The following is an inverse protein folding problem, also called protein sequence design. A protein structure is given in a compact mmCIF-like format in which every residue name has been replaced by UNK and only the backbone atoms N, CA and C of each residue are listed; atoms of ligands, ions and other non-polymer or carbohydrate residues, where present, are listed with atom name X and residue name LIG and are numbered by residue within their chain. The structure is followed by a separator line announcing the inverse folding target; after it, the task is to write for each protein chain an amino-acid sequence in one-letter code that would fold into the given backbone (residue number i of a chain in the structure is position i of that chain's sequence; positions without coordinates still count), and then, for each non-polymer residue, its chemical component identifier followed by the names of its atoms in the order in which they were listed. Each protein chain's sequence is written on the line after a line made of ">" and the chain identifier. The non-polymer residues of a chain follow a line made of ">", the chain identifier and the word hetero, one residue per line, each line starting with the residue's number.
data_IF_867192060343
#
_entry.id   IF_867192060343
#
_cell.length_a   1.000
_cell.length_b   1.000
_cell.length_c   1.000
_cell.angle_alpha   90.00
_cell.angle_beta   90.00
_cell.angle_gamma   90.00
#
_symmetry.space_group_name_H-M   'P 1'
#
loop_
_entity.id
_entity.type
_entity.pdbx_description
1 polymer ?
#
# COMPACT_ATOMS: atom_id res chain seq x y z
N UNK A 1 0.37 -8.55 11.96
CA UNK A 1 1.36 -10.17 11.48
C UNK A 1 -0.25 -10.90 12.41
N UNK A 2 -0.95 -11.60 11.72
CA UNK A 2 -1.89 -12.25 12.18
C UNK A 2 -1.96 -13.96 12.31
N UNK A 3 -1.71 -14.43 13.43
CA UNK A 3 -1.30 -15.88 13.67
C UNK A 3 -2.70 -16.83 13.91
N UNK A 4 -2.87 -17.93 13.61
CA UNK A 4 -3.56 -19.05 14.26
C UNK A 4 -3.25 -19.02 15.54
N UNK A 5 -4.79 -18.80 16.64
CA UNK A 5 -4.64 -19.01 18.00
C UNK A 5 -3.58 -19.94 18.58
N UNK A 6 -3.86 -20.94 17.90
CA UNK A 6 -3.06 -22.45 17.97
C UNK A 6 -1.76 -22.32 18.31
N UNK A 7 -1.16 -21.90 17.42
CA UNK A 7 0.15 -21.04 17.10
C UNK A 7 1.19 -20.55 18.19
N UNK A 8 1.62 -21.62 18.78
CA UNK A 8 3.02 -20.72 19.78
C UNK A 8 4.04 -19.96 19.26
N UNK A 9 3.42 -18.37 19.57
CA UNK A 9 4.68 -17.64 18.97
C UNK A 9 6.24 -17.52 19.93
N UNK A 10 7.17 -17.66 19.85
CA UNK A 10 8.18 -16.90 20.60
C UNK A 10 8.01 -15.83 21.37
N UNK A 11 8.58 -15.56 22.68
CA UNK A 11 8.37 -14.37 23.79
C UNK A 11 9.48 -13.67 22.53
N UNK A 12 10.75 -14.16 22.00
CA UNK A 12 11.38 -12.43 21.18
C UNK A 12 10.48 -11.80 20.03
N UNK A 13 9.89 -12.46 19.29
CA UNK A 13 8.89 -12.11 18.75
C UNK A 13 7.86 -10.78 19.47
N UNK A 14 7.38 -11.55 20.07
CA UNK A 14 6.07 -11.03 20.98
C UNK A 14 6.78 -9.71 21.91
N UNK A 15 8.34 -10.01 22.39
CA UNK A 15 8.70 -8.52 23.01
C UNK A 15 9.12 -7.73 21.40
N UNK A 16 9.69 -7.97 20.42
CA UNK A 16 10.06 -6.90 19.41
C UNK A 16 8.37 -6.44 18.81
N UNK A 17 7.75 -7.07 18.75
CA UNK A 17 6.15 -6.49 17.34
C UNK A 17 5.26 -6.86 18.75
N UNK A 18 5.23 -6.38 19.79
CA UNK A 18 4.01 -6.46 20.60
C UNK A 18 2.37 -6.36 19.97
N UNK A 19 2.77 -4.73 19.32
CA UNK A 19 1.40 -4.15 18.75
C UNK A 19 1.24 -4.71 17.29
N UNK A 20 2.10 -5.84 16.66
CA UNK A 20 1.76 -5.98 15.22
C UNK A 20 1.07 -7.77 15.48
N UNK A 21 1.84 -8.00 16.59
CA UNK A 21 1.20 -9.37 16.38
C UNK A 21 0.17 -9.86 17.17
N UNK A 22 -1.12 -10.32 16.30
CA UNK A 22 -2.29 -10.77 17.24
C UNK A 22 -3.05 -12.33 16.17
N UNK A 23 -3.85 -12.82 17.54
CA UNK A 23 -4.13 -14.15 17.81
C UNK A 23 -5.27 -14.64 17.08
N UNK A 24 -5.69 -14.66 16.19
CA UNK A 24 -6.83 -14.90 15.51
C UNK A 24 -7.33 -16.74 15.27
N UNK A 25 -8.96 -16.49 15.51
CA UNK A 25 -9.81 -18.32 15.74
C UNK A 25 -9.61 -18.87 14.18
N UNK A 26 -8.89 -18.87 13.38
CA UNK A 26 -9.15 -19.58 11.96
C UNK A 26 -9.93 -20.77 11.70
N UNK A 27 -9.78 -21.51 12.54
CA UNK A 27 -10.06 -22.86 12.72
C UNK A 27 -11.65 -23.23 12.74
N UNK A 28 -12.16 -22.04 13.72
CA UNK A 28 -13.54 -22.34 13.84
C UNK A 28 -14.32 -21.28 13.59
N UNK A 29 -13.98 -19.78 12.45
CA UNK A 29 -14.47 -19.03 12.21
C UNK A 29 -14.00 -17.90 11.52
N UNK A 30 -13.52 -19.09 10.24
CA UNK A 30 -12.23 -18.07 9.19
C UNK A 30 -12.60 -17.20 8.64
N UNK A 31 -14.12 -16.71 8.33
CA UNK A 31 -14.79 -15.70 7.56
C UNK A 31 -14.79 -14.42 8.62
N UNK A 32 -15.11 -14.70 9.87
CA UNK A 32 -15.47 -13.32 11.13
C UNK A 32 -13.97 -13.01 10.79
N UNK A 33 -12.54 -13.84 11.42
CA UNK A 33 -11.31 -13.43 10.88
C UNK A 33 -10.92 -12.78 9.78
N UNK A 34 -11.16 -13.37 8.60
CA UNK A 34 -11.45 -12.63 7.42
C UNK A 34 -11.82 -10.89 7.41
N UNK A 35 -12.92 -11.13 7.86
CA UNK A 35 -13.57 -9.92 7.75
C UNK A 35 -13.14 -8.69 9.05
N UNK A 36 -12.40 -8.81 10.22
CA UNK A 36 -12.03 -8.71 11.19
C UNK A 36 -10.54 -7.88 10.46
N UNK A 37 -9.92 -8.49 10.09
CA UNK A 37 -8.54 -7.88 9.30
C UNK A 37 -9.23 -6.63 7.71
N UNK A 38 -10.00 -6.92 7.72
CA UNK A 38 -10.52 -6.28 6.54
C UNK A 38 -11.15 -5.25 7.49
N UNK A 39 -11.69 -5.01 8.21
CA UNK A 39 -12.13 -3.61 9.16
C UNK A 39 -10.84 -3.07 9.72
N UNK A 40 -9.80 -3.92 10.28
CA UNK A 40 -8.67 -3.20 10.54
C UNK A 40 -8.31 -2.46 9.57
N UNK A 41 -7.70 -3.07 8.46
CA UNK A 41 -7.14 -1.90 7.20
C UNK A 41 -7.93 -1.12 7.23
N UNK A 42 -9.05 -1.20 6.70
CA UNK A 42 -10.06 0.08 6.08
C UNK A 42 -10.18 1.07 7.33
N UNK A 43 -10.42 0.80 8.77
CA UNK A 43 -10.14 1.91 9.49
C UNK A 43 -8.64 2.44 9.93
N UNK A 44 -7.55 1.59 9.59
CA UNK A 44 -5.96 2.24 9.51
C UNK A 44 -5.66 3.04 8.13
N UNK A 45 -6.88 2.79 7.31
CA UNK A 45 -6.80 3.56 5.99
C UNK A 45 -7.35 4.72 5.62
N UNK A 46 -8.49 5.29 6.75
CA UNK A 46 -9.35 5.57 6.77
C UNK A 46 -10.57 5.39 5.58
N UNK A 47 -10.51 4.38 5.76
CA UNK A 47 -12.04 4.16 4.62
C UNK A 47 -11.49 3.86 3.06
N UNK A 48 -10.32 3.76 3.05
CA UNK A 48 -10.17 3.89 1.55
C UNK A 48 -9.46 2.81 0.91
N UNK A 49 -8.92 1.77 1.51
CA UNK A 49 -8.59 0.43 1.56
C UNK A 49 -9.88 -0.36 2.09
N UNK A 50 -10.77 -0.67 1.28
CA UNK A 50 -11.66 -1.88 1.82
C UNK A 50 -11.16 -3.15 0.98
N UNK A 51 -11.70 -3.78 1.70
CA UNK A 51 -11.70 -5.72 1.47
C UNK A 51 -10.79 -5.88 0.67
N UNK A 52 -9.47 -5.49 1.58
CA UNK A 52 -8.05 -6.08 1.19
C UNK A 52 -8.10 -7.83 0.64
N UNK A 53 -8.84 -8.41 1.85
CA UNK A 53 -9.17 -10.12 1.69
C UNK A 53 -9.71 -10.55 1.30
N UNK A 54 -10.10 -11.20 -0.02
CA UNK A 54 -11.04 -11.74 -0.68
C UNK A 54 -11.52 -12.73 0.16
N UNK A 55 -12.93 -13.23 -0.09
CA UNK A 55 -13.72 -14.49 0.05
C UNK A 55 -13.01 -15.31 0.14
N UNK A 56 -12.72 -16.62 0.91
CA UNK A 56 -12.27 -17.79 0.96
C UNK A 56 -10.47 -17.68 0.76
N UNK A 57 -10.09 -16.18 0.90
CA UNK A 57 -8.53 -16.39 1.37
C UNK A 57 -7.99 -16.70 2.77
N UNK A 58 -9.08 -16.85 3.20
CA UNK A 58 -8.73 -17.17 4.71
C UNK A 58 -9.04 -18.28 5.29
N UNK A 59 -8.53 -19.19 5.56
CA UNK A 59 -9.16 -20.98 5.70
C UNK A 59 -9.41 -21.53 6.75
N UNK A 60 -9.51 -22.73 7.17
CA UNK A 60 -9.87 -23.28 8.52
C UNK A 60 -8.28 -23.79 8.60
N UNK A 61 -7.09 -24.16 7.49
CA UNK A 61 -6.25 -24.14 7.24
C UNK A 61 -4.96 -23.47 7.29
N UNK A 62 -5.71 -21.97 7.31
CA UNK A 62 -4.68 -20.67 7.56
C UNK A 62 -3.91 -20.73 8.73
N UNK A 63 -2.36 -20.68 9.01
CA UNK A 63 -2.06 -20.02 10.03
C UNK A 63 -1.29 -19.07 10.46
N UNK A 64 -0.65 -18.52 9.34
CA UNK A 64 -0.03 -17.10 9.44
C UNK A 64 -0.93 -16.31 8.34
N UNK A 65 -1.03 -15.39 8.73
CA UNK A 65 -1.77 -14.02 7.41
C UNK A 65 -0.60 -13.17 7.57
N UNK A 66 -0.38 -12.11 6.40
CA UNK A 66 0.33 -10.97 7.11
C UNK A 66 -0.02 -10.05 5.77
N UNK A 67 -0.71 -9.24 6.38
CA UNK A 67 -1.01 -7.85 5.53
C UNK A 67 -0.25 -6.43 6.61
N UNK A 68 -0.04 -5.66 5.44
CA UNK A 68 0.33 -3.84 5.18
C UNK A 68 -0.70 -2.94 4.35
N UNK A 69 -1.40 -2.12 5.22
CA UNK A 69 -1.77 -1.50 4.10
C UNK A 69 -1.40 -0.12 4.73
N UNK A 70 -0.94 0.93 3.27
CA UNK A 70 0.14 1.96 4.20
C UNK A 70 -1.19 2.97 3.08
N UNK A 71 -1.20 4.55 3.76
CA UNK A 71 -2.45 5.53 3.32
C UNK A 71 -1.30 6.73 3.49
N UNK A 72 -1.39 7.27 1.99
CA UNK A 72 -0.94 8.49 2.24
C UNK A 72 -1.45 9.67 2.00
N UNK A 73 -1.70 10.56 2.08
CA UNK A 73 -2.79 12.11 1.74
C UNK A 73 -2.16 13.33 2.06
N UNK A 74 -1.09 13.31 1.39
CA UNK A 74 -0.08 14.62 1.40
C UNK A 74 -0.95 16.17 0.83
N UNK A 75 -0.59 16.90 2.28
CA UNK A 75 -1.16 18.22 1.46
C UNK A 75 0.13 19.08 0.30
N UNK A 76 0.26 19.55 -1.18
CA UNK A 76 1.45 20.21 -1.26
C UNK A 76 2.06 21.47 -0.35
N UNK A 77 2.66 22.00 -0.75
CA UNK A 77 3.78 22.91 -0.23
C UNK A 77 2.93 24.40 -1.13
N UNK A 78 2.96 24.12 -2.76
CA UNK A 78 2.40 24.78 -3.62
C UNK A 78 1.15 24.29 -3.77
N UNK A 79 0.22 24.22 -3.06
CA UNK A 79 -1.24 24.13 -3.07
C UNK A 79 -2.25 24.55 -4.55
N UNK A 80 -2.40 23.20 -5.11
CA UNK A 80 -3.22 23.71 -6.50
C UNK A 80 -4.84 24.50 -5.96
N UNK A 81 -5.14 25.57 -6.62
CA UNK A 81 -6.44 26.57 -6.14
C UNK A 81 -7.75 25.82 -6.83
N UNK A 82 -8.47 25.10 -6.35
CA UNK A 82 -10.03 24.87 -6.80
C UNK A 82 -10.05 25.46 -7.91
N UNK A 83 -10.29 26.87 -7.98
CA UNK A 83 -10.72 27.75 -9.25
C UNK A 83 -9.84 27.51 -10.41
N UNK A 84 -8.74 26.86 -10.54
CA UNK A 84 -8.06 26.76 -11.44
C UNK A 84 -8.08 25.34 -12.29
N UNK A 85 -8.88 24.12 -11.39
CA UNK A 85 -8.75 23.05 -12.18
C UNK A 85 -10.17 22.97 -13.19
N UNK A 86 -9.62 22.59 -14.39
CA UNK A 86 -10.24 22.53 -15.25
C UNK A 86 -10.47 21.21 -15.90
N UNK A 87 -11.67 21.16 -17.03
CA UNK A 87 -12.05 19.87 -17.83
C UNK A 87 -10.93 19.86 -18.80
N UNK A 88 -9.77 19.14 -19.09
CA UNK A 88 -8.87 18.67 -20.06
C UNK A 88 -8.54 17.53 -20.50
N UNK A 89 -8.44 17.78 -22.11
CA UNK A 89 -8.08 15.83 -22.45
C UNK A 89 -6.86 15.44 -21.42
N UNK A 90 -6.83 14.26 -21.32
CA UNK A 90 -5.83 13.11 -21.28
C UNK A 90 -5.92 12.23 -22.15
N UNK A 91 -4.55 11.60 -22.64
CA UNK A 91 -4.48 11.08 -23.46
C UNK A 91 -3.55 9.87 -22.46
N UNK A 92 -4.81 8.51 -22.88
CA UNK A 92 -4.65 7.23 -22.00
C UNK A 92 -3.71 6.58 -23.09
N UNK A 93 -3.69 6.79 -24.51
CA UNK A 93 -3.06 6.19 -25.70
C UNK A 93 -2.67 6.67 -26.50
N UNK A 94 -2.61 6.88 -27.89
CA UNK A 94 -2.48 7.34 -29.19
C UNK A 94 -3.98 7.13 -29.83
N UNK A 95 -4.96 6.33 -29.10
CA UNK A 95 -6.41 6.24 -29.77
C UNK A 95 -7.27 6.22 -28.92
N UNK A 96 -6.88 6.47 -27.27
CA UNK A 96 -7.98 6.90 -26.38
C UNK A 96 -7.79 8.08 -25.65
N UNK A 97 -8.67 9.17 -25.74
CA UNK A 97 -8.42 10.52 -25.28
C UNK A 97 -9.87 10.60 -23.77
N UNK A 98 -9.33 11.10 -22.85
CA UNK A 98 -10.61 10.97 -21.89
C UNK A 98 -10.49 12.48 -21.04
N UNK A 99 -11.53 13.23 -20.97
CA UNK A 99 -12.00 14.16 -20.43
C UNK A 99 -11.63 14.32 -18.82
N UNK A 100 -11.03 14.72 -18.30
CA UNK A 100 -10.45 14.90 -16.44
C UNK A 100 -10.11 16.54 -16.10
N UNK A 101 -10.06 16.56 -14.69
CA UNK A 101 -9.99 17.70 -14.08
C UNK A 101 -8.75 17.45 -13.89
N UNK A 102 -8.05 18.45 -14.67
CA UNK A 102 -6.85 18.65 -14.60
C UNK A 102 -6.17 20.27 -13.70
N UNK A 103 -5.09 19.77 -12.77
CA UNK A 103 -5.38 20.86 -12.06
C UNK A 103 -3.86 21.88 -12.55
N UNK A 104 -4.01 23.07 -12.11
CA UNK A 104 -2.89 24.11 -12.57
C UNK A 104 -2.65 24.58 -11.05
N UNK A 105 -0.87 24.82 -11.51
CA UNK A 105 -0.52 25.86 -10.59
C UNK A 105 1.01 26.36 -11.04
N UNK A 106 0.96 28.10 -10.80
CA UNK A 106 2.14 28.63 -11.64
C UNK A 106 3.01 28.76 -10.32
N UNK A 107 4.19 28.39 -10.50
CA UNK A 107 5.42 29.11 -9.29
C UNK A 107 6.94 28.47 -9.88
N UNK A 108 7.63 28.35 -8.72
CA UNK A 108 8.93 28.14 -9.13
C UNK A 108 9.45 26.68 -8.70
N UNK A 109 9.65 26.02 -9.33
CA UNK A 109 10.45 24.44 -9.37
C UNK A 109 10.84 23.57 -9.64
N UNK A 110 11.55 22.62 -8.82
CA UNK A 110 12.60 21.64 -9.38
C UNK A 110 11.96 21.16 -10.64
N UNK A 111 13.28 21.27 -11.83
CA UNK A 111 12.58 21.09 -12.87
C UNK A 111 13.70 20.03 -13.61
N UNK A 112 13.92 19.11 -14.65
CA UNK A 112 15.06 18.53 -15.16
C UNK A 112 14.03 18.29 -16.41
N UNK A 113 14.90 17.94 -17.49
CA UNK A 113 14.45 17.35 -18.98
C UNK A 113 15.58 16.46 -19.07
N UNK A 114 15.36 15.31 -19.08
CA UNK A 114 15.74 13.78 -19.97
C UNK A 114 15.79 13.46 -21.54
N UNK A 115 16.60 14.37 -22.78
CA UNK A 115 16.31 14.47 -23.45
C UNK A 115 16.84 12.61 -24.34
N UNK A 116 17.55 12.07 -23.51
CA UNK A 116 17.55 10.79 -23.93
C UNK A 116 16.44 9.88 -23.94
N UNK A 117 15.77 10.06 -22.45
CA UNK A 117 14.49 9.38 -22.42
C UNK A 117 13.23 10.47 -22.74
N UNK A 118 13.55 11.74 -23.70
CA UNK A 118 12.33 12.61 -23.61
C UNK A 118 11.73 12.66 -23.11
N UNK A 119 11.87 13.05 -21.85
CA UNK A 119 10.94 13.42 -20.83
C UNK A 119 11.32 14.16 -20.10
N UNK A 120 10.67 14.89 -19.21
CA UNK A 120 10.40 16.00 -18.38
C UNK A 120 9.95 15.22 -17.06
N UNK A 121 10.72 15.99 -16.19
CA UNK A 121 10.50 15.54 -14.68
C UNK A 121 9.82 16.98 -13.82
N UNK A 122 9.41 16.61 -12.95
CA UNK A 122 8.86 17.94 -12.31
C UNK A 122 8.98 17.39 -10.63
N UNK A 123 9.71 17.86 -9.53
CA UNK A 123 9.29 17.94 -8.21
C UNK A 123 8.46 18.92 -7.72
N UNK A 124 7.82 17.94 -7.31
CA UNK A 124 6.61 18.60 -6.70
C UNK A 124 6.70 18.35 -4.82
N UNK A 125 6.91 19.52 -4.04
CA UNK A 125 7.24 19.04 -2.82
C UNK A 125 6.22 18.96 -1.78
N UNK A 126 5.47 18.36 -1.08
CA UNK A 126 4.62 18.15 0.46
C UNK A 126 4.80 19.12 1.33
N UNK A 127 3.66 20.13 1.65
CA UNK A 127 3.88 20.92 3.13
C UNK A 127 3.89 19.94 4.39
N UNK A 128 5.41 19.83 4.89
CA UNK A 128 5.54 19.31 5.78
C UNK A 128 4.54 19.98 7.24
N UNK A 129 4.25 19.03 7.99
CA UNK A 129 4.01 19.54 9.29
C UNK A 129 4.53 18.47 10.22
N UNK A 130 6.26 19.16 10.78
CA UNK A 130 6.70 18.30 11.62
C UNK A 130 7.47 16.51 11.37
N UNK A 131 8.30 16.76 10.16
CA UNK A 131 9.28 15.78 10.77
C UNK A 131 10.30 15.55 9.10
N UNK A 132 11.79 15.87 9.53
CA UNK A 132 12.76 15.70 8.63
C UNK A 132 12.77 14.42 7.98
N UNK A 133 11.81 13.99 7.17
CA UNK A 133 12.44 13.08 6.10
C UNK A 133 13.02 13.64 4.73
N UNK A 134 14.06 14.05 4.90
CA UNK A 134 14.93 14.13 3.77
C UNK A 134 16.11 13.37 3.03
N UNK A 135 15.27 12.77 2.28
CA UNK A 135 15.08 12.05 1.14
C UNK A 135 13.87 10.97 0.62
N UNK A 136 13.27 11.63 -0.04
CA UNK A 136 12.88 10.94 -1.40
C UNK A 136 11.87 12.28 -2.43
N UNK A 137 13.18 12.23 -3.74
CA UNK A 137 12.77 13.15 -4.89
C UNK A 137 11.22 12.50 -5.15
N UNK A 138 10.15 13.15 -5.44
CA UNK A 138 8.65 12.45 -5.83
C UNK A 138 9.00 13.25 -7.09
N UNK A 139 9.51 12.27 -8.34
CA UNK A 139 10.10 12.45 -9.58
C UNK A 139 8.78 12.16 -10.23
N UNK A 140 7.83 13.42 -10.73
CA UNK A 140 6.90 12.97 -11.50
C UNK A 140 7.45 13.16 -12.85
N UNK A 141 6.89 12.65 -13.93
CA UNK A 141 6.95 12.45 -15.27
C UNK A 141 5.65 12.80 -15.82
N UNK A 142 4.94 13.74 -15.95
CA UNK A 142 3.58 13.85 -16.85
C UNK A 142 2.44 14.91 -16.06
N UNK A 143 1.46 15.03 -16.73
CA UNK A 143 0.40 15.43 -16.01
C UNK A 143 -0.53 15.55 -14.56
N UNK A 144 -0.60 16.40 -13.86
CA UNK A 144 -0.70 16.24 -12.71
C UNK A 144 -2.19 16.44 -12.65
N UNK A 145 -2.94 14.93 -12.62
CA UNK A 145 -4.38 15.04 -12.33
C UNK A 145 -4.75 14.66 -11.23
N UNK A 146 -5.81 15.47 -10.71
CA UNK A 146 -6.53 14.67 -9.00
C UNK A 146 -6.67 13.20 -9.24
N UNK A 147 -5.62 12.29 -8.35
CA UNK A 147 -6.39 11.11 -8.68
C UNK A 147 -6.14 9.98 -7.36
N UNK A 148 -6.64 8.74 -7.04
CA UNK A 148 -6.54 8.44 -6.47
C UNK A 148 -5.98 6.66 -6.64
N UNK A 149 -5.24 6.53 -6.26
CA UNK A 149 -4.61 5.05 -6.77
C UNK A 149 -4.43 4.23 -5.45
N UNK A 150 -5.40 3.37 -5.87
CA UNK A 150 -5.31 2.22 -4.89
C UNK A 150 -4.62 0.75 -5.85
N UNK A 151 -3.82 0.02 -5.00
CA UNK A 151 -3.50 -1.18 -5.82
C UNK A 151 -3.47 -2.21 -5.01
N UNK A 152 -4.39 -3.23 -4.57
CA UNK A 152 -3.94 -3.96 -3.86
C UNK A 152 -2.91 -5.21 -4.63
N UNK A 153 -2.15 -5.76 -3.92
CA UNK A 153 -0.93 -6.92 -4.26
C UNK A 153 -0.97 -8.23 -3.62
N UNK A 154 -1.32 -9.06 -4.21
CA UNK A 154 -0.90 -10.28 -3.44
C UNK A 154 0.57 -10.52 -3.49
N UNK A 155 1.20 -10.27 -2.09
CA UNK A 155 2.31 -10.73 -2.24
C UNK A 155 3.00 -12.14 -2.41
N UNK A 156 2.03 -13.13 -1.85
CA UNK A 156 2.80 -14.34 -2.52
C UNK A 156 2.78 -13.96 -3.66
N UNK A 157 2.51 -13.95 -5.01
CA UNK A 157 2.92 -13.87 -6.09
C UNK A 157 3.96 -13.06 -6.87
N UNK A 158 4.12 -11.78 -5.84
CA UNK A 158 5.44 -11.26 -5.90
C UNK A 158 6.94 -11.87 -5.61
N UNK A 159 7.16 -12.49 -4.39
CA UNK A 159 8.12 -12.95 -3.46
C UNK A 159 7.87 -14.24 -3.83
N UNK A 160 7.27 -15.07 -4.64
CA UNK A 160 7.16 -16.73 -5.25
C UNK A 160 8.08 -16.55 -6.12
N UNK A 161 8.61 -15.37 -6.65
CA UNK A 161 10.07 -15.61 -7.79
C UNK A 161 11.13 -15.83 -7.05
N UNK A 162 11.33 -15.59 -5.46
CA UNK A 162 12.58 -15.81 -5.56
C UNK A 162 12.44 -16.67 -3.58
N UNK A 163 10.65 -16.95 -3.08
CA UNK A 163 10.99 -16.91 -1.74
C UNK A 163 9.74 -17.90 -1.86
N UNK A 164 9.82 -18.45 -2.99
CA UNK A 164 8.46 -19.37 -2.86
C UNK A 164 8.58 -20.79 -1.90
N UNK A 165 9.63 -21.00 -1.04
CA UNK A 165 9.79 -21.82 -0.22
C UNK A 165 9.15 -21.44 1.04
N UNK A 166 8.78 -20.33 1.40
CA UNK A 166 8.14 -19.91 2.44
C UNK A 166 6.62 -19.72 2.47
N UNK A 167 6.10 -19.87 1.30
CA UNK A 167 4.57 -20.80 1.30
C UNK A 167 3.76 -22.30 0.98
N UNK A 168 4.99 -22.71 1.01
CA UNK A 168 5.31 -23.86 1.08
C UNK A 168 4.91 -24.66 2.05
N UNK A 169 4.41 -26.09 2.40
CA UNK A 169 4.32 -26.32 3.84
C UNK A 169 5.83 -27.26 4.62
N UNK A 170 6.92 -27.05 3.49
CA UNK A 170 8.13 -27.46 3.87
C UNK A 170 9.09 -25.76 4.00
N UNK A 171 8.43 -24.86 4.54
CA UNK A 171 9.29 -24.20 5.07
C UNK A 171 9.22 -23.68 6.50
N UNK A 172 10.22 -23.95 7.04
CA UNK A 172 10.99 -23.82 8.29
C UNK A 172 10.67 -22.60 8.98
N UNK A 173 9.30 -22.55 9.83
CA UNK A 173 9.53 -21.21 11.00
C UNK A 173 9.80 -21.45 12.01
N UNK A 174 10.65 -22.10 12.23
CA UNK A 174 11.27 -22.31 13.76
C UNK A 174 11.61 -21.61 14.31
N UNK A 175 12.00 -20.34 13.70
CA UNK A 175 12.53 -19.28 14.09
C UNK A 175 10.89 -18.61 15.18
N UNK A 176 10.05 -18.37 14.27
CA UNK A 176 8.50 -17.68 14.50
C UNK A 176 8.08 -18.84 15.50
N UNK A 177 8.12 -19.96 15.83
CA UNK A 177 7.39 -20.67 16.68
C UNK A 177 7.84 -21.85 16.95
N UNK A 178 7.85 -22.65 17.99
CA UNK A 178 8.28 -23.50 18.49
C UNK A 178 7.49 -25.39 17.61
N UNK A 179 6.61 -24.94 16.83
CA UNK A 179 5.84 -25.97 16.05
C UNK A 179 5.10 -25.14 14.91
N UNK A 180 5.34 -25.19 13.98
CA UNK A 180 5.05 -25.75 12.50
C UNK A 180 4.48 -26.77 12.07
#
# INVERSE_FOLDING_TARGET
>A
MFFGKQIPVKECMEDKFLEEIEKLDFENDPESQRLYINNWVENTTHGEITDLLIPGSITKNTKLAIANAAYFKGTWQSKFKPEETKKEIFYVSNERQEFVDMMHVEGTFNHAANEKLGCHILELPYGLLLARFTSSPNILCGAITRAIFSRPVDMKTVLGRGMGKLFENSANFSGFSKKV
#
